data_IF_879574859964
#
_entry.id   IF_879574859964
#
_cell.length_a   1.000
_cell.length_b   1.000
_cell.length_c   1.000
_cell.angle_alpha   90.00
_cell.angle_beta   90.00
_cell.angle_gamma   90.00
#
_symmetry.space_group_name_H-M   'P 1'
#
loop_
_entity.id
_entity.type
_entity.pdbx_description
1 polymer ?
#
# COMPACT_ATOMS: atom_id res chain seq x y z
N UNK A 1 -16.34 9.27 7.39
CA UNK A 1 -16.99 8.13 7.71
C UNK A 1 -15.63 6.91 7.55
N UNK A 2 -14.52 6.90 8.29
CA UNK A 2 -13.95 5.48 8.36
C UNK A 2 -13.93 5.68 10.17
N UNK A 3 -14.33 5.77 10.84
CA UNK A 3 -14.51 5.88 12.00
C UNK A 3 -13.92 4.27 12.53
N UNK A 4 -14.06 3.33 12.14
CA UNK A 4 -13.30 2.03 12.59
C UNK A 4 -12.72 1.31 11.65
N UNK A 5 -11.65 1.59 11.20
CA UNK A 5 -10.41 1.40 9.73
C UNK A 5 -9.58 0.48 10.75
N UNK A 6 -9.43 -0.88 11.19
CA UNK A 6 -8.22 -1.40 11.72
C UNK A 6 -6.85 -1.06 10.75
N UNK A 7 -5.95 -1.47 10.87
CA UNK A 7 -4.61 -1.32 10.33
C UNK A 7 -4.55 -2.21 9.51
N UNK A 8 -5.00 -3.36 9.58
CA UNK A 8 -5.39 -5.04 8.96
C UNK A 8 -6.04 -4.89 8.00
N UNK A 9 -6.93 -3.85 7.94
CA UNK A 9 -8.17 -3.94 7.33
C UNK A 9 -7.77 -3.85 5.50
N UNK A 10 -8.65 -4.78 4.84
CA UNK A 10 -8.60 -4.83 3.52
C UNK A 10 -8.69 -3.60 2.76
N UNK A 11 -7.98 -2.99 2.41
CA UNK A 11 -8.46 -1.42 1.88
C UNK A 11 -8.96 -1.69 0.19
N UNK A 12 -8.45 -2.87 -0.48
CA UNK A 12 -9.61 -2.95 -1.39
C UNK A 12 -10.81 -3.80 -1.27
N UNK A 13 -11.03 -4.85 -0.28
CA UNK A 13 -12.20 -5.07 0.17
C UNK A 13 -13.33 -3.97 0.73
N UNK A 14 -13.00 -3.14 1.58
CA UNK A 14 -13.72 -2.25 2.03
C UNK A 14 -13.89 -1.29 0.73
N UNK A 15 -13.02 -1.29 -0.80
CA UNK A 15 -13.52 -0.41 -2.07
C UNK A 15 -13.19 0.84 -1.21
N UNK A 16 -11.82 1.37 -0.48
CA UNK A 16 -11.60 2.46 -0.43
C UNK A 16 -10.39 3.03 -1.39
N UNK A 17 -9.69 1.81 -1.71
CA UNK A 17 -8.57 1.70 -2.55
C UNK A 17 -9.31 0.96 -3.93
N UNK A 18 -8.61 1.25 -5.28
CA UNK A 18 -8.78 0.52 -6.61
C UNK A 18 -7.72 0.17 -6.43
N UNK A 19 -7.94 -0.35 -8.14
CA UNK A 19 -6.16 -1.11 -9.31
C UNK A 19 -5.89 0.58 -9.57
N UNK A 20 -6.39 1.79 -9.94
CA UNK A 20 -5.98 2.73 -10.23
C UNK A 20 -5.00 3.18 -9.13
N UNK A 21 -5.93 2.77 -8.21
CA UNK A 21 -5.61 4.31 -7.11
C UNK A 21 -4.35 3.76 -6.35
N UNK A 22 -4.10 2.11 -6.42
CA UNK A 22 -3.67 1.53 -5.86
C UNK A 22 -2.00 1.92 -6.16
N UNK A 23 -2.09 2.39 -7.76
CA UNK A 23 -0.90 2.78 -8.82
C UNK A 23 -0.37 4.51 -8.27
N UNK A 24 -1.23 4.88 -8.04
CA UNK A 24 -1.28 6.33 -7.59
C UNK A 24 -0.47 6.49 -6.12
N UNK A 25 -1.30 5.56 -5.67
CA UNK A 25 -0.72 5.38 -3.60
C UNK A 25 1.22 4.84 -3.82
N UNK A 26 1.53 4.20 -5.13
CA UNK A 26 2.51 3.44 -4.65
C UNK A 26 3.46 4.93 -5.41
N UNK A 27 3.70 5.34 -6.66
CA UNK A 27 3.90 6.68 -6.86
C UNK A 27 4.18 7.84 -5.90
N UNK A 28 2.85 7.46 -4.70
CA UNK A 28 3.66 8.44 -3.77
C UNK A 28 4.49 7.74 -2.78
N UNK A 29 4.58 6.52 -2.85
CA UNK A 29 5.32 6.56 -1.66
C UNK A 29 6.47 5.93 -2.37
N UNK A 30 6.89 5.73 -3.50
CA UNK A 30 8.15 5.94 -3.78
C UNK A 30 9.35 7.49 -3.95
N UNK A 31 8.03 8.16 -4.50
CA UNK A 31 8.39 10.10 -4.20
C UNK A 31 9.08 10.18 -2.97
N UNK A 32 7.97 9.54 -1.97
CA UNK A 32 8.40 10.26 -0.24
C UNK A 32 9.38 9.58 0.21
N UNK A 33 9.55 7.96 0.25
CA UNK A 33 10.14 7.06 0.90
C UNK A 33 11.53 6.69 -0.06
N UNK A 34 11.72 7.41 -1.29
CA UNK A 34 12.57 7.39 -1.88
C UNK A 34 12.88 5.47 -2.38
N UNK A 35 11.76 4.64 -2.53
CA UNK A 35 11.82 3.07 -2.73
C UNK A 35 11.54 3.61 -4.21
N UNK A 36 12.01 2.00 -4.65
CA UNK A 36 11.30 1.70 -6.00
C UNK A 36 10.18 0.78 -6.12
N UNK A 37 9.35 0.36 -6.80
CA UNK A 37 8.39 -1.08 -6.80
C UNK A 37 8.56 -1.54 -7.79
N UNK A 38 8.75 -2.96 -7.93
CA UNK A 38 9.26 -3.69 -9.10
C UNK A 38 7.88 -3.99 -9.70
N UNK A 39 7.42 -5.01 -10.86
CA UNK A 39 6.52 -5.46 -11.37
C UNK A 39 5.93 -6.67 -10.38
N UNK A 40 6.79 -7.46 -10.15
CA UNK A 40 6.57 -8.33 -9.19
C UNK A 40 6.03 -8.39 -7.45
N UNK A 41 6.03 -6.87 -7.24
CA UNK A 41 5.90 -6.60 -5.76
C UNK A 41 4.76 -5.52 -5.43
N UNK A 42 3.85 -4.90 -6.92
CA UNK A 42 2.62 -5.39 -7.14
C UNK A 42 1.40 -6.33 -7.16
N UNK A 43 1.73 -6.64 -6.39
CA UNK A 43 0.76 -8.02 -5.78
C UNK A 43 -0.03 -7.23 -4.42
N UNK A 44 -1.51 -7.28 -4.49
CA UNK A 44 -2.17 -7.00 -3.12
C UNK A 44 -1.74 -6.92 -1.75
N UNK A 45 -1.11 -8.22 -1.83
CA UNK A 45 -0.74 -8.50 -0.49
C UNK A 45 0.35 -7.58 0.39
N UNK A 46 0.86 -6.84 -0.17
CA UNK A 46 1.79 -5.98 -0.31
C UNK A 46 1.11 -3.96 -0.03
N UNK A 47 0.39 -4.19 0.10
CA UNK A 47 -0.62 -2.73 -0.63
C UNK A 47 -2.03 -2.98 -0.23
N UNK A 48 -2.66 -4.10 0.13
CA UNK A 48 -4.11 -4.07 0.42
C UNK A 48 -4.42 -3.80 1.79
N UNK A 49 -3.37 -3.44 2.83
CA UNK A 49 -3.56 -3.06 4.56
C UNK A 49 -2.03 -1.80 4.57
N UNK A 50 -2.78 -1.26 5.87
CA UNK A 50 -1.56 -0.02 6.26
C UNK A 50 -0.36 -0.86 6.73
N UNK A 51 -0.52 -1.63 7.36
CA UNK A 51 0.44 -2.67 7.82
C UNK A 51 0.99 -3.04 6.98
N UNK A 52 0.88 -3.74 5.74
CA UNK A 52 1.36 -4.40 4.48
C UNK A 52 2.85 -3.36 3.93
N UNK A 53 1.81 -2.11 3.43
CA UNK A 53 2.32 -0.91 3.06
C UNK A 53 3.87 -0.50 3.91
N UNK A 54 3.38 -0.68 5.09
CA UNK A 54 4.30 -0.23 6.10
C UNK A 54 5.52 -1.19 6.17
N UNK A 55 5.14 -2.33 6.04
CA UNK A 55 5.99 -3.89 6.74
C UNK A 55 7.08 -3.26 4.91
N UNK A 56 6.28 -3.18 3.92
CA UNK A 56 6.64 -3.47 2.50
C UNK A 56 7.84 -1.94 2.52
N UNK A 57 7.54 -0.64 3.06
CA UNK A 57 8.48 0.19 3.04
C UNK A 57 10.11 -0.15 4.08
N UNK A 58 9.32 -1.03 4.99
CA UNK A 58 10.17 -0.70 6.03
C UNK A 58 11.53 -1.76 5.31
N UNK A 59 10.96 -3.06 4.88
CA UNK A 59 11.60 -4.22 3.85
C UNK A 59 12.55 -3.73 3.12
N UNK A 60 12.51 -2.05 1.96
CA UNK A 60 13.21 -1.31 1.18
C UNK A 60 14.20 -0.64 1.59
N UNK A 61 13.49 -0.24 3.29
CA UNK A 61 14.87 0.75 3.62
C UNK A 61 16.00 0.08 4.68
N UNK A 62 15.86 -1.36 4.82
CA UNK A 62 16.01 -2.02 5.46
C UNK A 62 17.99 -2.53 4.50
#
# INVERSE_FOLDING_TARGET
>A
EFEDLDHDDSLLELGIIDSVKMMEMISFLEENFGIEVDDEELMPENFDSLNAIVAFIESKKG
#
